data_IF_819877606993
#
_entry.id   IF_819877606993
#
_cell.length_a   1.000
_cell.length_b   1.000
_cell.length_c   1.000
_cell.angle_alpha   90.00
_cell.angle_beta   90.00
_cell.angle_gamma   90.00
#
_symmetry.space_group_name_H-M   'P 1'
#
loop_
_entity.id
_entity.type
_entity.pdbx_description
1 polymer ?
#
# COMPACT_ATOMS: atom_id res chain seq x y z
N UNK A 1 -23.59 49.99 0.74
CA UNK A 1 -22.33 49.54 1.70
C UNK A 1 -21.90 48.12 1.00
N UNK A 2 -20.53 48.04 0.67
CA UNK A 2 -20.25 46.29 -0.36
C UNK A 2 -20.45 45.47 0.30
N UNK A 3 -20.60 44.43 -0.47
CA UNK A 3 -20.31 42.95 -0.33
C UNK A 3 -19.27 42.60 1.00
N UNK A 4 -20.28 41.09 1.42
CA UNK A 4 -19.14 40.59 2.09
C UNK A 4 -19.62 38.83 1.32
N UNK A 5 -19.10 38.99 0.73
CA UNK A 5 -19.08 37.78 -0.28
C UNK A 5 -17.99 36.71 0.63
N UNK A 6 -19.17 35.84 1.62
CA UNK A 6 -18.85 34.56 2.49
C UNK A 6 -18.39 33.55 1.02
N UNK A 7 -17.05 33.46 1.72
CA UNK A 7 -16.25 32.37 0.21
C UNK A 7 -16.53 31.62 0.86
N UNK A 8 -17.25 30.77 0.53
CA UNK A 8 -17.71 29.26 0.28
C UNK A 8 -16.06 28.35 -0.50
N UNK A 9 -15.16 29.08 0.26
CA UNK A 9 -13.68 28.34 -0.09
C UNK A 9 -13.94 26.41 0.38
N UNK A 10 -15.42 25.86 0.40
CA UNK A 10 -15.35 24.34 0.63
C UNK A 10 -15.05 23.91 -0.61
N UNK A 11 -13.62 23.03 -0.42
CA UNK A 11 -13.18 22.54 -1.76
C UNK A 11 -14.66 21.30 -1.54
N UNK A 12 -15.15 21.23 -2.36
CA UNK A 12 -16.11 20.14 -2.98
C UNK A 12 -15.65 18.41 -2.76
N UNK A 13 -15.30 18.17 -2.35
CA UNK A 13 -15.21 16.96 -1.55
C UNK A 13 -15.47 15.84 -2.63
N UNK A 14 -16.82 15.98 -2.67
CA UNK A 14 -17.60 15.13 -3.47
C UNK A 14 -18.37 15.95 -4.15
N UNK A 15 -19.14 15.90 -5.75
CA UNK A 15 -20.53 16.31 -6.26
C UNK A 15 -21.74 15.84 -5.46
N UNK A 16 -22.43 16.30 -5.75
CA UNK A 16 -23.94 16.07 -5.20
C UNK A 16 -24.36 14.69 -6.36
N UNK A 17 -23.99 14.07 -7.36
CA UNK A 17 -24.27 13.01 -8.02
C UNK A 17 -23.56 11.39 -7.35
N UNK A 18 -22.23 12.00 -7.19
CA UNK A 18 -21.76 11.21 -6.23
C UNK A 18 -22.16 10.17 -4.86
N UNK A 19 -23.13 11.50 -4.58
CA UNK A 19 -23.62 11.61 -3.30
C UNK A 19 -24.76 10.52 -3.07
N UNK A 20 -25.89 11.10 -3.92
CA UNK A 20 -26.82 11.22 -4.15
C UNK A 20 -28.10 10.28 -3.38
N UNK A 21 -27.40 8.58 -4.04
CA UNK A 21 -28.17 7.68 -2.98
C UNK A 21 -27.43 7.22 -1.75
N UNK A 22 -26.29 8.11 -1.15
CA UNK A 22 -25.85 7.64 -0.03
C UNK A 22 -27.06 7.58 0.91
N UNK A 23 -27.16 7.02 2.57
CA UNK A 23 -27.79 7.31 3.22
C UNK A 23 -26.78 7.97 4.46
N UNK A 24 -27.63 8.91 5.27
CA UNK A 24 -26.85 9.74 6.54
C UNK A 24 -26.12 10.90 5.66
N UNK A 25 -26.16 11.20 4.42
CA UNK A 25 -24.97 12.21 3.79
C UNK A 25 -25.20 13.75 4.74
N UNK A 26 -23.96 14.09 5.39
CA UNK A 26 -23.95 15.31 5.76
C UNK A 26 -22.70 16.21 5.12
N UNK A 27 -22.71 17.67 4.82
CA UNK A 27 -21.42 18.17 4.46
C UNK A 27 -21.32 19.27 5.34
N UNK A 28 -19.80 18.68 6.10
CA UNK A 28 -19.53 19.76 6.66
C UNK A 28 -17.96 20.26 6.36
N UNK A 29 -17.79 21.65 6.94
CA UNK A 29 -17.11 22.52 5.88
C UNK A 29 -15.27 21.98 5.14
N UNK A 30 -15.08 20.55 6.26
CA UNK A 30 -13.82 20.25 5.45
C UNK A 30 -14.22 18.62 5.46
N UNK A 31 -15.01 17.98 5.81
CA UNK A 31 -15.76 16.63 5.45
C UNK A 31 -16.97 16.19 4.84
N UNK A 32 -17.00 15.26 4.31
CA UNK A 32 -18.37 14.45 4.19
C UNK A 32 -18.66 13.41 5.20
N UNK A 33 -20.05 13.29 6.11
CA UNK A 33 -20.27 12.47 6.58
C UNK A 33 -21.40 11.38 6.35
N UNK A 34 -21.22 10.16 6.10
CA UNK A 34 -22.02 9.15 5.91
C UNK A 34 -22.69 7.98 6.44
N UNK A 35 -23.86 7.60 6.67
CA UNK A 35 -24.01 6.74 7.65
C UNK A 35 -22.88 5.09 7.45
N UNK A 36 -22.51 4.51 8.40
CA UNK A 36 -21.42 3.34 7.81
C UNK A 36 -22.03 2.38 9.16
N UNK A 37 -21.31 1.33 9.20
CA UNK A 37 -21.26 0.23 9.95
C UNK A 37 -20.25 -0.93 9.87
N UNK A 38 -20.44 -2.01 10.60
CA UNK A 38 -19.66 -3.56 10.49
C UNK A 38 -20.48 -4.40 11.03
N UNK A 39 -20.86 -5.63 10.09
CA UNK A 39 -21.56 -6.43 10.54
C UNK A 39 -20.55 -7.79 10.62
N UNK A 40 -21.08 -8.04 12.59
CA UNK A 40 -20.19 -9.22 13.06
C UNK A 40 -21.30 -10.80 13.17
N UNK A 41 -20.49 -11.69 12.47
CA UNK A 41 -21.82 -13.01 13.30
C UNK A 41 -21.95 -12.95 14.58
N UNK A 42 -21.71 -12.62 15.47
CA UNK A 42 -22.40 -12.71 16.99
C UNK A 42 -22.83 -11.95 17.29
N UNK A 43 -22.70 -10.71 17.20
CA UNK A 43 -23.47 -9.27 17.89
C UNK A 43 -23.82 -8.48 16.41
N UNK A 44 -24.44 -8.90 15.27
CA UNK A 44 -25.19 -8.24 14.24
C UNK A 44 -24.20 -6.83 13.63
N UNK A 45 -25.09 -5.91 12.99
CA UNK A 45 -24.33 -4.28 12.87
C UNK A 45 -24.05 -4.08 14.10
N UNK A 46 -22.43 -3.42 14.19
CA UNK A 46 -22.13 -2.28 14.56
C UNK A 46 -22.32 -0.79 13.93
N UNK A 47 -23.15 0.02 14.08
CA UNK A 47 -23.99 1.21 13.17
C UNK A 47 -22.78 2.43 13.63
N UNK A 48 -22.53 3.50 12.76
CA UNK A 48 -21.63 4.66 13.24
C UNK A 48 -22.05 5.39 11.96
N UNK A 49 -21.33 6.44 11.93
CA UNK A 49 -20.72 7.47 11.21
C UNK A 49 -19.47 8.21 10.56
N UNK A 50 -19.33 7.86 9.60
CA UNK A 50 -18.27 8.03 9.18
C UNK A 50 -17.97 9.13 8.04
N UNK A 51 -16.64 10.04 8.61
CA UNK A 51 -16.42 10.78 7.92
C UNK A 51 -15.22 11.21 6.77
N UNK A 52 -15.22 11.80 5.79
CA UNK A 52 -14.05 11.35 4.97
C UNK A 52 -13.70 12.84 4.90
N UNK A 53 -12.18 13.26 4.97
CA UNK A 53 -11.48 14.81 4.69
C UNK A 53 -10.85 14.57 3.53
N UNK A 54 -11.06 15.83 3.05
CA UNK A 54 -10.58 15.89 1.64
C UNK A 54 -8.67 15.52 1.97
N UNK A 55 -8.32 16.03 3.17
CA UNK A 55 -6.85 15.23 3.05
C UNK A 55 -7.00 13.92 2.87
N UNK A 56 -7.34 12.96 2.91
CA UNK A 56 -7.98 11.68 3.08
C UNK A 56 -7.98 11.15 4.35
N UNK A 57 -8.15 11.36 5.38
CA UNK A 57 -8.34 11.24 6.44
C UNK A 57 -9.36 10.88 6.90
N UNK A 58 -9.94 9.48 7.60
CA UNK A 58 -11.51 8.42 7.85
C UNK A 58 -11.14 8.68 9.19
N UNK A 59 -12.35 9.09 9.76
CA UNK A 59 -12.96 9.13 11.28
C UNK A 59 -14.22 8.85 11.19
N UNK A 60 -14.43 7.31 12.08
CA UNK A 60 -16.16 6.98 12.22
C UNK A 60 -15.94 7.43 14.27
N UNK A 61 -17.26 7.82 14.14
CA UNK A 61 -18.12 7.71 15.69
C UNK A 61 -19.03 6.71 15.58
N UNK A 62 -18.95 5.70 16.67
CA UNK A 62 -19.35 4.54 17.01
C UNK A 62 -20.65 5.25 17.50
N UNK A 63 -21.93 4.14 17.02
CA UNK A 63 -23.12 4.67 17.58
C UNK A 63 -24.18 3.06 17.92
N UNK A 64 -22.91 2.36 18.15
CA UNK A 64 -23.29 0.85 18.06
C UNK A 64 -24.52 0.65 19.24
N UNK A 65 -24.19 1.05 20.27
CA UNK A 65 -25.25 1.06 21.54
C UNK A 65 -24.93 2.30 22.44
N UNK A 66 -25.89 3.21 22.83
CA UNK A 66 -26.44 3.86 23.40
C UNK A 66 -25.35 3.93 24.88
N UNK A 67 -24.78 4.64 24.63
CA UNK A 67 -23.70 4.78 26.06
C UNK A 67 -22.05 4.12 25.23
N UNK A 68 -22.23 3.78 24.39
CA UNK A 68 -20.22 3.51 23.88
C UNK A 68 -19.40 4.41 23.95
N UNK A 69 -18.70 4.05 24.54
CA UNK A 69 -17.92 5.69 25.63
C UNK A 69 -16.02 5.82 24.07
N UNK A 70 -16.47 4.59 23.13
CA UNK A 70 -14.99 4.77 21.84
C UNK A 70 -15.35 5.87 21.34
N UNK A 71 -13.89 6.63 21.32
CA UNK A 71 -13.62 7.81 21.01
C UNK A 71 -14.08 8.00 19.24
N UNK A 72 -13.30 8.96 18.75
CA UNK A 72 -13.25 8.70 17.28
C UNK A 72 -12.46 7.59 17.00
N UNK A 73 -12.88 6.84 15.86
CA UNK A 73 -12.25 5.17 15.43
C UNK A 73 -11.69 5.60 14.11
N UNK A 74 -10.52 5.13 13.77
CA UNK A 74 -10.35 4.66 12.43
C UNK A 74 -11.08 3.32 12.07
N UNK A 75 -11.04 3.60 10.38
CA UNK A 75 -11.97 2.43 10.30
C UNK A 75 -11.45 1.03 10.70
N UNK A 76 -9.89 0.57 10.70
CA UNK A 76 -9.91 -0.25 10.63
C UNK A 76 -9.99 -0.74 12.97
N UNK A 77 -9.69 0.44 13.39
CA UNK A 77 -10.26 0.27 14.80
C UNK A 77 -11.87 -0.18 15.20
N UNK A 78 -12.77 0.58 14.45
CA UNK A 78 -14.00 -0.15 14.43
C UNK A 78 -14.43 -0.96 13.84
N UNK A 79 -13.56 -1.30 12.54
CA UNK A 79 -13.84 -3.01 12.60
C UNK A 79 -13.46 -3.93 13.70
N UNK A 80 -12.41 -3.68 14.71
CA UNK A 80 -11.85 -4.38 15.73
C UNK A 80 -13.28 -4.30 16.91
N UNK A 81 -13.37 -2.97 16.55
CA UNK A 81 -14.77 -2.73 18.11
C UNK A 81 -15.77 -3.42 17.64
N UNK A 82 -16.34 -3.91 16.24
CA UNK A 82 -17.62 -4.68 15.85
C UNK A 82 -17.61 -5.54 16.42
N UNK A 83 -16.33 -6.47 16.77
CA UNK A 83 -16.01 -8.21 17.34
C UNK A 83 -16.04 -9.18 15.99
N UNK A 84 -15.16 -8.50 14.98
CA UNK A 84 -14.66 -8.64 13.71
C UNK A 84 -12.93 -9.12 14.37
N UNK A 85 -12.99 -10.36 15.13
CA UNK A 85 -11.46 -10.39 15.73
C UNK A 85 -10.48 -11.09 14.68
N UNK A 86 -11.14 -11.52 13.14
CA UNK A 86 -10.40 -12.02 12.26
C UNK A 86 -10.07 -11.56 10.79
N UNK A 87 -10.28 -10.39 11.03
CA UNK A 87 -10.41 -9.45 9.49
C UNK A 87 -9.77 -8.11 9.58
N UNK A 88 -8.60 -7.86 9.11
CA UNK A 88 -7.32 -7.00 8.61
C UNK A 88 -8.10 -6.29 7.79
N UNK A 89 -9.48 -6.43 7.40
CA UNK A 89 -10.19 -6.09 5.99
C UNK A 89 -11.30 -5.12 5.74
N UNK A 90 -11.21 -3.82 6.83
CA UNK A 90 -11.89 -3.11 6.94
C UNK A 90 -12.53 -2.39 5.37
N UNK A 91 -11.55 -2.34 4.69
CA UNK A 91 -12.07 -1.67 3.25
C UNK A 91 -13.49 -2.92 2.33
N UNK A 92 -13.17 -3.31 2.88
CA UNK A 92 -14.18 -4.36 2.84
C UNK A 92 -15.06 -5.26 3.65
N UNK A 93 -15.14 -4.87 4.92
CA UNK A 93 -15.90 -5.14 6.18
C UNK A 93 -16.69 -4.44 6.62
N UNK A 94 -16.16 -2.22 6.54
CA UNK A 94 -16.94 -1.40 6.83
C UNK A 94 -18.02 -1.52 5.23
N UNK A 95 -18.91 -0.99 5.51
CA UNK A 95 -19.96 -1.13 4.43
C UNK A 95 -21.22 0.51 4.65
N UNK A 96 -21.38 1.09 3.85
CA UNK A 96 -22.29 2.52 4.31
C UNK A 96 -23.25 2.13 3.26
N UNK A 97 -24.78 2.60 3.59
CA UNK A 97 -25.70 2.16 2.72
C UNK A 97 -26.06 3.25 1.47
N UNK A 98 -25.92 2.54 0.27
CA UNK A 98 -25.99 3.18 -1.04
C UNK A 98 -27.67 2.44 -1.82
N UNK A 99 -28.11 3.29 -1.66
CA UNK A 99 -29.57 2.62 -2.37
C UNK A 99 -30.67 1.65 -1.32
N UNK A 100 -30.19 1.92 -0.36
CA UNK A 100 -30.71 0.56 0.56
C UNK A 100 -30.08 -0.32 1.02
N UNK A 101 -29.21 -0.77 0.10
CA UNK A 101 -27.89 -1.76 0.50
C UNK A 101 -26.84 -1.26 0.73
N UNK A 102 -26.04 -2.06 1.30
CA UNK A 102 -24.98 -2.45 2.70
C UNK A 102 -23.56 -2.37 1.42
N UNK A 103 -23.44 -1.50 0.99
CA UNK A 103 -21.93 -1.54 -0.02
C UNK A 103 -20.69 -1.25 0.73
N UNK A 104 -19.28 -2.24 0.19
CA UNK A 104 -18.56 -2.17 1.13
C UNK A 104 -17.81 -0.81 0.73
N UNK A 105 -16.55 -0.30 1.62
CA UNK A 105 -16.35 1.01 1.20
C UNK A 105 -15.57 0.64 0.61
N UNK A 106 -14.77 -0.08 0.12
CA UNK A 106 -13.96 -0.70 -1.28
C UNK A 106 -14.83 -0.27 -2.60
N UNK A 107 -16.20 -0.57 -2.71
CA UNK A 107 -16.81 0.06 -3.61
C UNK A 107 -17.85 0.85 -4.21
N UNK A 108 -16.81 1.73 -2.79
CA UNK A 108 -17.72 3.72 -3.30
C UNK A 108 -16.21 4.43 -3.74
N UNK A 109 -17.02 5.42 -3.74
CA UNK A 109 -16.12 6.73 -4.37
C UNK A 109 -15.66 7.07 -3.14
N UNK A 110 -16.09 6.91 -1.60
CA UNK A 110 -15.47 7.92 -0.89
C UNK A 110 -14.35 7.06 -0.16
N UNK A 111 -13.42 6.23 -1.05
CA UNK A 111 -11.83 5.98 -0.44
C UNK A 111 -11.38 7.26 -1.75
N UNK A 112 -11.77 8.01 -2.51
CA UNK A 112 -11.38 8.67 -3.99
C UNK A 112 -10.06 9.48 -2.91
N UNK A 113 -9.79 10.33 -1.46
CA UNK A 113 -9.55 11.07 -1.22
C UNK A 113 -8.26 10.07 -0.33
N UNK A 114 -9.13 9.23 0.21
CA UNK A 114 -7.96 8.45 1.13
C UNK A 114 -6.95 7.55 0.13
N UNK A 115 -7.38 7.52 -1.13
CA UNK A 115 -6.51 6.15 -1.67
C UNK A 115 -5.90 7.34 -2.48
N UNK A 116 -5.98 8.87 -2.54
CA UNK A 116 -5.47 10.13 -3.40
C UNK A 116 -4.19 10.44 -2.53
N UNK A 117 -4.45 10.40 -0.69
CA UNK A 117 -3.79 10.64 0.21
C UNK A 117 -2.44 9.51 0.00
N UNK A 118 -2.97 8.22 0.11
CA UNK A 118 -2.10 6.86 0.12
C UNK A 118 -1.42 7.48 -1.13
N UNK A 119 -1.26 8.33 -2.65
CA UNK A 119 -0.87 7.85 -3.60
C UNK A 119 0.03 9.33 -3.25
N UNK A 120 0.21 10.66 -2.66
CA UNK A 120 0.55 11.59 -2.58
C UNK A 120 1.27 11.83 -1.76
N UNK A 121 0.97 11.47 -0.67
CA UNK A 121 1.78 11.67 0.78
C UNK A 121 3.10 9.69 0.26
N UNK A 122 2.99 9.18 -0.42
CA UNK A 122 3.67 8.27 -1.22
C UNK A 122 4.22 8.77 -2.85
N UNK A 123 4.95 9.71 -3.16
CA UNK A 123 5.41 9.58 -4.18
C UNK A 123 5.38 8.31 -4.96
N UNK A 124 5.11 8.45 -6.02
CA UNK A 124 5.14 7.47 -6.98
C UNK A 124 5.86 6.05 -6.74
N UNK A 125 5.24 4.82 -6.48
CA UNK A 125 6.22 3.55 -6.85
C UNK A 125 5.89 2.88 -5.16
N UNK A 126 4.84 3.38 -4.18
CA UNK A 126 4.90 1.95 -3.10
C UNK A 126 3.56 1.50 -3.48
N UNK A 127 3.13 0.21 -3.67
CA UNK A 127 2.15 -0.62 -3.21
C UNK A 127 1.92 -1.04 -1.81
N UNK A 128 0.98 -1.48 -1.38
CA UNK A 128 0.09 -1.67 -0.20
C UNK A 128 0.73 -2.12 0.96
N UNK A 129 2.38 -1.72 1.20
CA UNK A 129 3.25 -2.32 2.70
C UNK A 129 4.41 -0.81 2.16
N UNK A 130 4.47 0.54 1.88
CA UNK A 130 5.54 1.16 1.59
C UNK A 130 6.77 1.16 1.77
N UNK A 131 6.78 -0.48 0.95
CA UNK A 131 8.02 -0.96 0.81
C UNK A 131 8.14 -1.26 -1.02
N UNK A 132 9.11 -0.63 -1.93
CA UNK A 132 9.09 -1.04 -2.98
C UNK A 132 9.72 -2.60 -2.88
N UNK A 133 8.71 -3.42 -3.54
CA UNK A 133 9.32 -4.87 -3.66
C UNK A 133 10.11 -5.04 -4.89
N UNK A 134 11.35 -4.75 -4.92
CA UNK A 134 12.38 -5.69 -5.60
C UNK A 134 11.71 -6.83 -6.12
N UNK A 135 11.60 -7.25 -7.20
CA UNK A 135 12.20 -8.68 -7.74
C UNK A 135 13.31 -9.23 -7.23
N UNK A 136 13.19 -10.27 -6.93
CA UNK A 136 14.64 -11.12 -6.62
C UNK A 136 15.59 -11.37 -7.74
N UNK A 137 16.86 -10.95 -7.99
CA UNK A 137 17.94 -10.95 -9.06
C UNK A 137 18.83 -12.17 -8.83
N UNK A 138 19.64 -12.68 -9.65
CA UNK A 138 20.30 -13.89 -9.69
C UNK A 138 21.67 -13.26 -9.72
N UNK A 139 22.69 -13.97 -9.49
CA UNK A 139 24.17 -13.93 -9.63
C UNK A 139 24.63 -15.07 -9.99
N UNK A 140 25.60 -15.51 -10.89
CA UNK A 140 26.09 -16.80 -11.37
C UNK A 140 27.78 -16.90 -10.66
N UNK A 141 27.62 -17.91 -10.01
CA UNK A 141 28.78 -18.27 -9.26
C UNK A 141 30.22 -18.51 -10.43
N UNK A 142 31.21 -18.05 -10.61
CA UNK A 142 32.18 -18.15 -11.17
C UNK A 142 33.26 -19.92 -11.12
N UNK A 143 33.18 -19.97 -9.88
CA UNK A 143 33.21 -21.34 -10.21
C UNK A 143 32.53 -22.74 -10.54
N UNK A 144 31.32 -22.61 -10.37
CA UNK A 144 30.33 -23.41 -10.91
C UNK A 144 29.28 -23.63 -12.11
N UNK A 145 29.53 -22.07 -12.27
CA UNK A 145 28.24 -21.95 -13.26
C UNK A 145 26.65 -21.59 -12.67
N UNK A 146 26.26 -21.82 -11.66
CA UNK A 146 25.09 -22.02 -11.20
C UNK A 146 24.48 -20.85 -10.87
N UNK A 147 23.20 -20.37 -10.48
CA UNK A 147 22.96 -19.34 -10.22
C UNK A 147 22.52 -19.09 -8.82
N UNK A 148 22.53 -18.15 -8.35
CA UNK A 148 21.93 -17.95 -6.79
C UNK A 148 21.31 -16.75 -6.76
N UNK A 149 20.08 -16.91 -6.00
CA UNK A 149 18.96 -15.69 -5.84
C UNK A 149 19.44 -15.19 -4.60
N UNK A 150 19.29 -13.86 -5.21
CA UNK A 150 19.22 -12.34 -4.58
C UNK A 150 17.98 -11.93 -3.63
N UNK A 151 17.88 -11.61 -2.66
CA UNK A 151 16.66 -11.56 -2.19
C UNK A 151 17.07 -9.61 -1.96
N UNK A 152 16.09 -8.67 -2.92
CA UNK A 152 15.80 -7.54 -2.65
C UNK A 152 15.42 -6.13 -1.61
N UNK A 153 14.66 -6.96 -0.52
CA UNK A 153 13.91 -6.35 0.32
C UNK A 153 14.32 -5.26 1.13
N UNK A 154 15.67 -5.05 1.14
CA UNK A 154 16.34 -4.05 1.99
C UNK A 154 17.14 -3.27 1.23
N UNK A 155 17.78 -2.24 2.26
CA UNK A 155 18.93 -1.46 1.33
C UNK A 155 20.02 -2.10 1.38
N UNK A 156 20.06 -2.96 2.70
CA UNK A 156 21.10 -3.81 3.14
C UNK A 156 21.24 -5.08 1.91
N UNK A 157 19.95 -5.87 1.82
CA UNK A 157 19.91 -6.89 0.87
C UNK A 157 20.71 -6.34 -0.35
N UNK A 158 19.68 -4.92 -1.07
CA UNK A 158 20.05 -4.64 -2.38
C UNK A 158 21.57 -3.91 -2.42
N UNK A 159 22.69 -3.85 -1.44
CA UNK A 159 23.92 -3.38 -1.36
C UNK A 159 25.08 -4.92 -1.62
N UNK A 160 24.61 -5.94 -0.83
CA UNK A 160 24.88 -7.28 -0.60
C UNK A 160 25.09 -7.61 -2.88
N UNK A 161 23.51 -7.63 -3.41
CA UNK A 161 23.37 -7.87 -4.16
C UNK A 161 24.27 -7.18 -5.27
N UNK A 162 24.85 -5.69 -5.14
CA UNK A 162 25.28 -5.15 -5.99
C UNK A 162 26.75 -5.28 -5.77
N UNK A 163 27.54 -5.64 -4.51
CA UNK A 163 28.85 -6.16 -4.76
C UNK A 163 29.39 -7.28 -4.97
N UNK A 164 27.99 -8.60 -4.96
CA UNK A 164 28.05 -9.23 -5.86
C UNK A 164 28.02 -9.39 -6.97
N UNK A 165 27.57 -8.94 -7.90
CA UNK A 165 27.19 -8.44 -9.55
C UNK A 165 28.64 -7.40 -10.02
N UNK A 166 29.20 -6.68 -8.93
CA UNK A 166 30.47 -6.10 -9.27
C UNK A 166 31.56 -7.41 -9.23
N UNK A 167 31.94 -7.77 -8.24
CA UNK A 167 33.02 -9.02 -8.06
C UNK A 167 32.69 -9.95 -9.31
N UNK A 168 33.65 -9.85 -9.90
CA UNK A 168 34.37 -10.97 -11.19
C UNK A 168 34.61 -12.22 -10.79
N UNK A 169 34.59 -12.47 -9.17
CA UNK A 169 34.86 -13.65 -8.60
C UNK A 169 33.99 -14.11 -7.67
N UNK A 170 32.79 -13.74 -7.59
CA UNK A 170 32.00 -14.26 -6.82
C UNK A 170 31.81 -15.54 -7.00
N UNK A 171 31.83 -16.11 -5.77
CA UNK A 171 31.32 -17.97 -5.38
C UNK A 171 29.99 -17.92 -4.49
N UNK A 172 29.48 -18.92 -4.84
CA UNK A 172 28.26 -19.87 -4.04
C UNK A 172 28.73 -19.02 -2.39
N UNK A 173 29.63 -19.68 -2.25
CA UNK A 173 30.46 -19.24 -0.43
C UNK A 173 30.56 -17.92 0.13
N UNK A 174 30.38 -16.97 -0.73
CA UNK A 174 30.06 -15.49 -0.59
C UNK A 174 28.92 -15.04 -0.22
N UNK A 175 27.81 -16.00 -0.51
CA UNK A 175 26.23 -15.28 -0.55
C UNK A 175 25.71 -15.18 1.50
N UNK A 176 26.17 -14.02 1.99
CA UNK A 176 26.10 -13.89 3.36
C UNK A 176 24.91 -14.45 4.30
N UNK A 177 24.00 -14.73 4.10
CA UNK A 177 22.45 -15.20 4.70
C UNK A 177 22.19 -16.54 4.22
N UNK A 178 23.00 -17.47 3.18
CA UNK A 178 22.49 -18.87 2.85
C UNK A 178 23.67 -19.59 2.75
N UNK A 179 23.90 -20.16 4.37
CA UNK A 179 24.84 -21.01 3.75
C UNK A 179 25.33 -22.39 2.67
N UNK A 180 25.40 -22.04 1.23
CA UNK A 180 25.48 -22.68 0.41
C UNK A 180 26.68 -22.64 -0.24
N UNK A 181 27.11 -23.94 -1.12
CA UNK A 181 28.60 -24.65 -1.25
C UNK A 181 28.25 -24.43 -3.05
N UNK A 182 29.09 -24.99 -3.61
CA UNK A 182 29.40 -25.44 -5.43
C UNK A 182 28.35 -26.78 -5.38
N UNK A 183 28.27 -27.36 -4.66
CA UNK A 183 28.33 -29.25 -4.14
C UNK A 183 26.31 -29.16 -4.45
N UNK A 184 25.85 -27.52 -3.54
CA UNK A 184 24.57 -27.77 -3.47
C UNK A 184 23.91 -27.85 -4.93
N UNK A 185 22.53 -28.37 -5.56
CA UNK A 185 22.17 -28.05 -6.26
C UNK A 185 21.63 -26.60 -6.93
N UNK A 186 21.28 -25.96 -8.06
CA UNK A 186 20.96 -24.81 -8.33
C UNK A 186 19.47 -25.27 -8.48
N UNK A 187 18.59 -23.83 -8.08
CA UNK A 187 17.15 -23.37 -7.97
C UNK A 187 16.47 -23.74 -9.32
N UNK A 188 16.12 -24.79 -9.03
CA UNK A 188 15.25 -25.48 -10.55
C UNK A 188 14.21 -24.29 -11.37
N UNK A 189 14.34 -23.91 -12.35
CA UNK A 189 13.73 -23.14 -12.99
C UNK A 189 12.07 -22.58 -12.92
N UNK A 190 11.23 -23.72 -12.85
CA UNK A 190 9.63 -23.27 -12.33
C UNK A 190 9.41 -22.49 -10.46
N UNK A 191 10.66 -22.64 -9.90
CA UNK A 191 10.98 -22.08 -8.19
C UNK A 191 11.54 -20.58 -8.81
N UNK A 192 12.17 -20.15 -10.14
CA UNK A 192 12.53 -19.15 -10.13
C UNK A 192 11.58 -17.98 -10.03
N UNK A 193 10.39 -18.58 -10.92
CA UNK A 193 8.73 -17.72 -10.86
C UNK A 193 8.27 -17.05 -9.38
N UNK A 194 8.64 -18.11 -8.43
CA UNK A 194 7.56 -17.76 -7.20
C UNK A 194 7.94 -16.76 -6.31
N UNK A 195 9.04 -15.96 -6.62
CA UNK A 195 8.85 -14.40 -5.82
C UNK A 195 9.51 -13.28 -7.11
N UNK A 196 7.87 -12.96 -7.89
CA UNK A 196 7.64 -11.87 -8.66
C UNK A 196 6.77 -11.43 -7.92
N UNK A 197 5.84 -10.58 -9.08
CA UNK A 197 4.85 -9.68 -8.95
C UNK A 197 3.98 -10.23 -7.81
N UNK A 198 3.72 -9.29 -6.29
CA UNK A 198 2.89 -9.79 -5.27
C UNK A 198 1.36 -9.63 -5.89
N UNK A 199 1.17 -9.28 -7.09
CA UNK A 199 -0.44 -9.52 -7.65
C UNK A 199 -0.52 -10.50 -9.04
N UNK A 200 0.69 -10.99 -8.98
CA UNK A 200 1.01 -12.43 -9.78
C UNK A 200 1.94 -13.81 -10.12
N UNK A 201 1.76 -14.63 -9.21
CA UNK A 201 3.14 -15.45 -9.41
C UNK A 201 3.47 -15.75 -10.90
N UNK A 202 3.02 -15.12 -12.27
CA UNK A 202 2.86 -15.97 -13.73
C UNK A 202 3.40 -14.12 -14.01
N UNK A 203 3.19 -13.14 -13.46
CA UNK A 203 3.81 -11.86 -13.51
C UNK A 203 4.83 -11.53 -14.87
N UNK A 204 5.02 -11.17 -15.90
CA UNK A 204 6.63 -11.25 -16.45
C UNK A 204 7.57 -10.06 -16.01
N UNK A 205 6.32 -9.14 -15.70
CA UNK A 205 7.38 -7.58 -15.20
C UNK A 205 5.93 -6.11 -15.85
N UNK A 206 5.33 -6.78 -14.63
CA UNK A 206 4.36 -5.02 -15.05
C UNK A 206 4.65 -4.14 -14.50
N UNK A 207 4.33 -3.21 -14.34
CA UNK A 207 4.95 -1.69 -14.06
C UNK A 207 4.79 -1.55 -12.51
N UNK A 208 4.35 -2.30 -12.02
CA UNK A 208 4.23 -2.13 -10.21
C UNK A 208 5.16 -3.00 -9.63
N UNK A 209 5.77 -3.97 -10.68
CA UNK A 209 6.96 -4.97 -10.17
C UNK A 209 8.50 -4.87 -11.06
N UNK A 210 8.66 -3.49 -11.45
CA UNK A 210 9.74 -3.44 -12.20
C UNK A 210 10.08 -2.05 -11.43
N UNK A 211 11.05 -1.86 -10.53
CA UNK A 211 11.48 -0.64 -10.01
C UNK A 211 12.28 0.00 -10.96
N UNK A 212 12.02 1.54 -11.41
CA UNK A 212 12.97 1.91 -12.41
C UNK A 212 14.04 3.25 -11.64
N UNK A 213 14.31 2.94 -10.09
CA UNK A 213 15.17 3.22 -9.37
C UNK A 213 14.55 3.86 -8.08
N UNK A 214 14.85 3.49 -6.77
CA UNK A 214 14.30 3.88 -5.83
C UNK A 214 16.24 4.24 -4.86
N UNK A 215 15.62 5.04 -3.62
CA UNK A 215 16.20 5.15 -2.35
C UNK A 215 16.78 3.80 -1.80
N UNK A 216 15.77 2.78 -2.50
CA UNK A 216 16.45 1.57 -1.47
C UNK A 216 17.38 0.37 -2.23
N UNK A 217 17.42 0.82 -3.52
CA UNK A 217 18.32 -0.02 -4.71
C UNK A 217 19.40 0.80 -5.22
N UNK A 218 19.49 2.38 -5.19
CA UNK A 218 20.22 3.07 -5.62
C UNK A 218 20.69 3.96 -4.85
N UNK A 219 22.14 3.84 -4.68
CA UNK A 219 23.42 4.08 -3.85
C UNK A 219 24.06 5.32 -4.65
N UNK A 220 24.39 6.40 -3.89
CA UNK A 220 25.09 7.96 -4.21
C UNK A 220 26.50 7.46 -4.51
N UNK A 221 26.90 6.64 -3.58
CA UNK A 221 28.40 6.36 -3.80
C UNK A 221 28.76 5.48 -4.42
N UNK A 222 27.78 4.38 -5.23
CA UNK A 222 27.96 3.30 -6.41
C UNK A 222 28.07 4.20 -7.56
N UNK A 223 29.46 3.46 -8.29
CA UNK A 223 29.63 4.04 -9.75
C UNK A 223 28.90 2.96 -10.71
N UNK A 224 27.73 2.20 -10.54
CA UNK A 224 27.55 1.53 -11.39
C UNK A 224 26.76 2.54 -12.56
N UNK A 225 26.70 2.16 -13.74
CA UNK A 225 25.77 3.59 -14.56
C UNK A 225 24.41 3.70 -14.09
N UNK A 226 23.38 2.72 -14.01
CA UNK A 226 22.11 2.93 -13.37
C UNK A 226 22.15 3.56 -11.91
N UNK A 227 23.02 3.59 -10.87
CA UNK A 227 22.57 4.14 -9.97
C UNK A 227 23.78 5.87 -9.98
N UNK A 228 24.37 5.82 -11.04
CA UNK A 228 24.92 7.49 -11.27
C UNK A 228 23.28 7.94 -12.13
N UNK A 229 22.86 7.28 -12.90
CA UNK A 229 21.77 7.72 -13.88
C UNK A 229 20.50 8.22 -12.85
N UNK A 230 20.14 7.34 -12.15
CA UNK A 230 19.26 7.61 -11.00
C UNK A 230 19.73 9.00 -10.52
N UNK A 231 21.18 9.21 -9.87
CA UNK A 231 21.41 10.36 -9.01
C UNK A 231 21.63 11.63 -9.57
N UNK A 232 22.01 11.30 -10.80
CA UNK A 232 22.24 12.49 -11.82
C UNK A 232 20.31 13.28 -12.30
N UNK A 233 19.77 12.45 -12.50
CA UNK A 233 18.42 12.30 -12.62
C UNK A 233 17.12 13.24 -11.50
N UNK A 234 18.03 12.74 -10.29
CA UNK A 234 17.20 13.26 -8.99
C UNK A 234 17.19 14.43 -8.97
N UNK A 235 18.48 15.29 -9.29
CA UNK A 235 18.94 16.57 -8.67
C UNK A 235 18.34 17.40 -9.98
N UNK A 236 17.86 17.24 -10.94
CA UNK A 236 17.08 18.50 -12.02
C UNK A 236 15.53 18.45 -11.14
#
# INVERSE_FOLDING_TARGET
MANGVERETGLMIFSDEELREMSGVKKGGEYIEVTCGCTSHRYGDAVGRLRVFSNGDLEITCECTPGCNEDKLTPAAFEKHSGRETARKWKNNVWVIVNGEKVPLSKTVLLKYYNQALKNGNGSHRSHNGRVCHRDEFVLCTSCNKERRFRLRTKEECLIHHNALADKNWKCSDLPYDKITCDDEEERASRRVYRGCTRSPTCKGCTSCVCFGCEICRFSDCSCQTCIDFTMNAKA
#
